data_IF_060343923732
#
_entry.id   IF_060343923732
#
_cell.length_a   1.000
_cell.length_b   1.000
_cell.length_c   1.000
_cell.angle_alpha   90.00
_cell.angle_beta   90.00
_cell.angle_gamma   90.00
#
_symmetry.space_group_name_H-M   'P 1'
#
loop_
_entity.id
_entity.type
_entity.pdbx_description
1 polymer ?
#
# COMPACT_ATOMS: atom_id res chain seq x y z
N UNK A 1 -26.06 -3.28 5.95
CA UNK A 1 -25.60 -2.53 5.00
C UNK A 1 -24.44 -1.69 5.43
N UNK A 2 -23.35 -1.93 5.18
CA UNK A 2 -21.63 -1.39 5.01
C UNK A 2 -21.55 -0.78 4.08
N UNK A 3 -22.26 0.63 4.03
CA UNK A 3 -21.22 1.37 3.76
C UNK A 3 -20.23 2.38 2.88
N UNK A 4 -20.29 3.19 1.94
CA UNK A 4 -19.69 3.44 0.94
C UNK A 4 -18.82 4.03 1.50
N UNK A 5 -18.33 4.37 2.42
CA UNK A 5 -17.23 4.92 2.41
C UNK A 5 -16.00 4.57 2.81
N UNK A 6 -16.19 3.23 2.68
CA UNK A 6 -14.80 2.22 2.74
C UNK A 6 -14.24 1.89 1.46
N UNK A 7 -14.91 1.47 0.45
CA UNK A 7 -14.49 1.45 -1.14
C UNK A 7 -13.62 2.71 -1.16
N UNK A 8 -13.96 3.97 -0.91
CA UNK A 8 -13.49 4.95 -1.36
C UNK A 8 -12.67 5.07 -0.66
N UNK A 9 -11.83 5.06 0.41
CA UNK A 9 -10.68 4.45 1.24
C UNK A 9 -9.96 3.52 0.68
N UNK A 10 -10.40 2.38 -0.02
CA UNK A 10 -9.64 1.39 -0.50
C UNK A 10 -9.07 1.99 -1.83
N UNK A 11 -9.85 2.68 -2.92
CA UNK A 11 -9.80 2.91 -3.86
C UNK A 11 -8.67 3.91 -3.81
N UNK A 12 -9.15 5.38 -2.72
CA UNK A 12 -7.78 6.50 -2.61
C UNK A 12 -6.55 5.58 -2.52
N UNK A 13 -6.43 4.56 -1.05
CA UNK A 13 -5.44 4.11 -0.60
C UNK A 13 -4.79 3.29 -1.95
N UNK A 14 -5.11 2.40 -3.04
CA UNK A 14 -4.71 1.45 -3.96
C UNK A 14 -4.11 3.13 -5.31
N UNK A 15 -5.00 3.96 -5.07
CA UNK A 15 -4.31 4.82 -5.83
C UNK A 15 -3.17 5.91 -5.41
N UNK A 16 -3.30 5.95 -4.64
CA UNK A 16 -1.37 6.71 -3.82
C UNK A 16 -0.44 4.91 -3.69
N UNK A 17 -0.76 3.74 -3.55
CA UNK A 17 0.05 2.62 -3.67
C UNK A 17 0.71 3.02 -5.13
N UNK A 18 -0.19 2.50 -5.98
CA UNK A 18 -0.04 2.92 -7.22
C UNK A 18 1.02 4.23 -7.94
N UNK A 19 0.90 5.17 -7.31
CA UNK A 19 1.32 6.65 -7.54
C UNK A 19 2.95 6.48 -7.13
N UNK A 20 3.25 5.98 -5.84
CA UNK A 20 4.39 5.71 -5.02
C UNK A 20 5.32 4.87 -5.69
N UNK A 21 4.88 3.78 -6.36
CA UNK A 21 5.08 2.58 -7.19
C UNK A 21 5.94 3.15 -7.91
N UNK A 22 5.10 4.01 -8.57
CA UNK A 22 5.64 4.57 -10.06
C UNK A 22 6.77 5.38 -9.68
N UNK A 23 7.06 6.59 -8.87
CA UNK A 23 7.35 7.19 -8.58
C UNK A 23 9.33 6.98 -7.87
N UNK A 24 8.95 5.38 -7.13
CA UNK A 24 10.29 4.45 -6.86
C UNK A 24 11.01 4.00 -8.01
N UNK A 25 10.06 3.56 -9.02
CA UNK A 25 10.87 3.07 -10.34
C UNK A 25 11.32 4.42 -10.67
N UNK A 26 10.76 5.44 -11.08
CA UNK A 26 11.01 6.39 -11.63
C UNK A 26 12.68 6.89 -11.22
N UNK A 27 12.90 7.28 -9.63
CA UNK A 27 14.00 7.79 -8.79
C UNK A 27 14.73 6.78 -8.85
N UNK A 28 14.57 5.12 -8.94
CA UNK A 28 15.06 4.12 -8.64
C UNK A 28 16.00 4.22 -9.75
N UNK A 29 15.50 4.15 -11.86
CA UNK A 29 16.49 4.49 -12.92
C UNK A 29 17.00 6.06 -12.46
N UNK A 30 16.80 6.80 -11.96
CA UNK A 30 17.71 8.02 -11.86
C UNK A 30 18.53 8.55 -10.78
N UNK A 31 18.88 7.76 -9.49
CA UNK A 31 19.77 7.94 -8.44
C UNK A 31 20.29 6.74 -8.39
N UNK A 32 19.48 5.51 -8.67
CA UNK A 32 19.83 3.67 -8.24
C UNK A 32 19.02 3.55 -6.84
N UNK A 33 18.92 2.18 -6.48
CA UNK A 33 18.26 2.01 -5.55
C UNK A 33 18.68 2.20 -3.90
N UNK A 34 19.61 2.54 -3.87
CA UNK A 34 20.83 3.02 -2.13
C UNK A 34 20.23 4.44 -2.83
N UNK A 35 19.96 5.51 -3.27
CA UNK A 35 19.54 6.54 -3.21
C UNK A 35 18.47 7.08 -1.76
N UNK A 36 18.92 7.92 -0.81
CA UNK A 36 17.74 8.46 0.38
C UNK A 36 16.84 8.26 -0.36
N UNK A 37 15.98 9.08 -1.06
CA UNK A 37 14.91 9.64 -1.52
C UNK A 37 14.47 7.94 -2.21
N UNK A 38 14.72 7.01 -2.94
CA UNK A 38 13.98 5.99 -3.57
C UNK A 38 14.24 5.00 -1.63
N UNK A 39 14.55 4.73 -0.81
CA UNK A 39 15.17 4.22 0.53
C UNK A 39 13.58 4.77 1.04
N UNK A 40 13.25 6.15 1.09
CA UNK A 40 11.82 6.99 1.94
C UNK A 40 10.97 6.13 1.28
N UNK A 41 10.59 6.36 -0.20
CA UNK A 41 9.38 5.74 -0.77
C UNK A 41 9.11 4.56 -0.87
N UNK A 42 10.00 3.33 -0.82
CA UNK A 42 10.44 2.45 0.11
C UNK A 42 9.58 2.05 1.15
N UNK A 43 10.31 2.74 2.17
CA UNK A 43 9.17 2.23 3.25
C UNK A 43 8.00 3.21 3.62
N UNK A 44 7.66 4.46 2.78
CA UNK A 44 6.48 4.80 2.47
C UNK A 44 5.85 3.98 1.94
N UNK A 45 5.96 2.99 0.64
CA UNK A 45 5.03 2.05 0.51
C UNK A 45 4.61 1.30 1.09
N UNK A 46 5.82 -0.12 1.71
CA UNK A 46 5.21 -0.50 2.86
C UNK A 46 4.33 0.30 3.45
N UNK A 47 4.11 1.05 4.41
CA UNK A 47 3.13 1.27 5.23
C UNK A 47 2.02 1.48 4.37
N UNK A 48 1.50 1.82 3.31
CA UNK A 48 0.34 1.80 2.18
C UNK A 48 0.04 0.50 2.09
N UNK A 49 0.94 -0.48 1.85
CA UNK A 49 0.49 -1.69 1.99
C UNK A 49 0.37 -2.61 3.01
N UNK A 50 0.50 -2.28 4.41
CA UNK A 50 0.56 -2.52 5.58
C UNK A 50 -1.20 -2.07 5.97
N UNK A 51 -1.19 -1.12 5.29
CA UNK A 51 -2.71 0.06 5.50
C UNK A 51 -3.58 -1.24 4.77
N UNK A 52 -2.90 -1.93 3.77
CA UNK A 52 -4.08 -2.34 2.53
C UNK A 52 -4.45 -3.89 2.80
N UNK A 53 -3.45 -4.32 3.47
CA UNK A 53 -3.16 -5.60 3.97
C UNK A 53 -4.62 -5.52 5.51
N UNK A 54 -4.14 -4.74 6.12
CA UNK A 54 -5.04 -4.61 7.10
C UNK A 54 -6.91 -4.09 6.47
N UNK A 55 -7.31 -3.46 6.63
CA UNK A 55 -8.41 -3.20 5.51
C UNK A 55 -8.63 -4.21 4.54
N UNK A 56 -8.15 -5.23 3.63
CA UNK A 56 -8.47 -6.35 3.50
C UNK A 56 -8.81 -7.71 4.48
N UNK A 57 -7.87 -7.55 5.66
CA UNK A 57 -8.19 -8.57 6.37
C UNK A 57 -9.17 -8.03 7.59
N UNK A 58 -9.70 -6.89 7.04
CA UNK A 58 -11.11 -6.55 8.06
C UNK A 58 -12.41 -6.38 7.32
N UNK A 59 -12.30 -6.78 5.86
CA UNK A 59 -13.46 -7.61 4.72
C UNK A 59 -13.57 -8.97 5.15
N UNK A 60 -12.46 -9.46 5.58
CA UNK A 60 -12.40 -11.20 5.29
C UNK A 60 -12.09 -11.80 6.62
N UNK A 61 -13.65 -11.94 7.08
CA UNK A 61 -13.45 -12.53 8.78
C UNK A 61 -12.50 -13.99 8.72
N UNK A 62 -11.35 -14.13 9.55
CA UNK A 62 -10.29 -14.63 9.82
C UNK A 62 -10.85 -16.21 9.83
N UNK A 63 -11.30 -16.83 8.51
CA UNK A 63 -11.27 -18.51 8.61
C UNK A 63 -10.08 -18.73 8.52
N UNK A 64 -9.22 -18.85 9.37
CA UNK A 64 -8.46 -20.30 9.69
C UNK A 64 -7.24 -19.59 10.79
N UNK A 65 -8.05 -20.11 12.01
CA UNK A 65 -7.00 -20.72 13.40
C UNK A 65 -7.41 -21.74 12.81
N UNK A 66 -5.90 -21.93 12.43
CA UNK A 66 -5.16 -23.36 12.20
C UNK A 66 -5.64 -24.73 13.28
N UNK A 67 -6.07 -26.01 12.76
CA UNK A 67 -7.18 -26.74 13.77
C UNK A 67 -5.27 -27.46 13.82
#
# INVERSE_FOLDING_TARGET
MQQPLDRDIGRKLIEDIEQLRFQLVEKGMQYGFLHPSVQQDSRDLDKLLLQFYKLEQAVVPLEAKQK
#
